data_IF_347753363919
#
_entry.id   IF_347753363919
#
_cell.length_a   1.000
_cell.length_b   1.000
_cell.length_c   1.000
_cell.angle_alpha   90.00
_cell.angle_beta   90.00
_cell.angle_gamma   90.00
#
_symmetry.space_group_name_H-M   'P 1'
#
loop_
_entity.id
_entity.type
_entity.pdbx_description
1 polymer ?
#
# COMPACT_ATOMS: atom_id res chain seq x y z
N UNK A 1 44.27 -21.61 13.25
CA UNK A 1 44.45 -19.68 13.26
C UNK A 1 43.20 -19.21 12.40
N UNK A 2 41.58 -19.61 13.44
CA UNK A 2 40.50 -19.39 13.40
C UNK A 2 40.15 -18.14 12.51
N UNK A 3 39.46 -18.31 11.00
CA UNK A 3 39.24 -17.24 10.41
C UNK A 3 37.52 -17.09 11.15
N UNK A 4 37.49 -16.07 11.95
CA UNK A 4 35.71 -15.41 12.67
C UNK A 4 35.38 -14.94 11.18
N UNK A 5 34.03 -15.64 10.64
CA UNK A 5 33.07 -14.83 10.09
C UNK A 5 32.54 -13.63 10.61
N UNK A 6 32.55 -12.55 10.33
CA UNK A 6 32.36 -11.51 11.02
C UNK A 6 30.20 -11.38 10.76
N UNK A 7 29.69 -12.23 11.77
CA UNK A 7 28.14 -11.41 11.72
C UNK A 7 27.89 -10.34 11.09
N UNK A 8 27.62 -9.68 10.25
CA UNK A 8 26.99 -8.29 10.24
C UNK A 8 25.67 -7.86 11.30
N UNK A 9 25.39 -7.12 12.10
CA UNK A 9 24.57 -6.72 13.52
C UNK A 9 23.89 -6.37 12.55
N UNK A 10 22.68 -7.43 12.09
CA UNK A 10 20.95 -7.13 11.83
C UNK A 10 21.02 -5.64 12.58
N UNK A 11 20.83 -4.66 11.60
CA UNK A 11 19.95 -3.08 11.82
C UNK A 11 18.97 -3.70 12.33
N UNK A 12 18.90 -3.28 14.17
CA UNK A 12 18.05 -3.12 14.79
C UNK A 12 17.53 -1.99 14.02
N UNK A 13 15.77 -2.35 13.69
CA UNK A 13 15.05 -0.91 12.97
C UNK A 13 14.68 -0.34 14.77
N UNK A 14 14.88 1.02 14.68
CA UNK A 14 13.80 1.36 15.60
C UNK A 14 12.90 0.62 15.81
N UNK A 15 12.38 0.30 17.03
CA UNK A 15 11.57 -0.02 17.27
C UNK A 15 10.41 0.83 18.11
N UNK A 16 9.38 1.04 16.41
CA UNK A 16 7.81 1.79 16.75
C UNK A 16 7.59 0.39 17.28
N UNK A 17 7.03 0.80 18.67
CA UNK A 17 6.59 -0.26 19.81
C UNK A 17 4.90 -0.70 18.37
N UNK A 18 5.34 -2.12 18.35
CA UNK A 18 4.03 -2.81 17.39
C UNK A 18 2.90 -2.54 18.00
N UNK A 19 1.54 -1.98 17.86
CA UNK A 19 0.26 -2.40 18.31
C UNK A 19 0.30 -3.84 18.56
N UNK A 20 -0.02 -4.27 19.76
CA UNK A 20 0.25 -5.54 20.07
C UNK A 20 -1.24 -6.51 20.06
N UNK A 21 -2.54 -5.17 19.65
CA UNK A 21 -3.73 -6.00 19.49
C UNK A 21 -3.83 -5.85 17.87
N UNK A 22 -2.81 -5.22 16.84
CA UNK A 22 -2.98 -5.64 15.69
C UNK A 22 -2.89 -7.21 15.56
N UNK A 23 -4.02 -7.69 14.86
CA UNK A 23 -4.12 -9.10 14.19
C UNK A 23 -3.98 -8.65 12.63
N UNK A 24 -2.64 -9.66 12.34
CA UNK A 24 -2.53 -9.66 10.94
C UNK A 24 -3.35 -10.41 10.04
N UNK A 25 -3.20 -11.63 10.65
CA UNK A 25 -4.31 -13.06 9.94
C UNK A 25 -5.47 -12.97 9.48
N UNK A 26 -5.72 -12.54 8.23
CA UNK A 26 -6.94 -12.64 8.07
C UNK A 26 -7.58 -14.77 8.05
N UNK A 27 -8.38 -15.01 9.24
CA UNK A 27 -9.07 -16.41 9.58
C UNK A 27 -9.76 -16.76 8.00
N UNK A 28 -10.67 -16.25 7.84
CA UNK A 28 -11.56 -16.53 6.66
C UNK A 28 -10.67 -16.76 5.04
N UNK A 29 -9.38 -16.80 5.00
CA UNK A 29 -8.58 -16.52 3.86
C UNK A 29 -7.83 -18.05 4.53
N UNK A 30 -7.65 -18.40 4.96
CA UNK A 30 -7.04 -19.99 5.43
C UNK A 30 -8.36 -21.37 5.45
N UNK A 31 -9.58 -20.75 6.15
CA UNK A 31 -10.41 -21.65 6.40
C UNK A 31 -10.85 -22.66 5.10
N UNK A 32 -11.45 -22.09 3.76
CA UNK A 32 -11.15 -22.88 2.72
C UNK A 32 -11.21 -21.60 1.61
N UNK A 33 -10.56 -22.43 0.18
CA UNK A 33 -11.05 -21.24 -0.72
C UNK A 33 -11.61 -20.84 -1.04
N UNK A 34 -11.85 -19.99 -1.52
CA UNK A 34 -13.43 -18.93 -1.99
C UNK A 34 -13.58 -19.10 -3.25
N UNK A 35 -14.47 -19.59 -3.41
CA UNK A 35 -15.03 -20.67 -4.81
C UNK A 35 -15.21 -19.46 -5.45
N UNK A 36 -14.76 -19.02 -6.85
CA UNK A 36 -14.59 -17.58 -7.11
C UNK A 36 -14.05 -16.27 -6.77
N UNK A 37 -13.60 -16.00 -6.04
CA UNK A 37 -12.32 -15.38 -5.43
C UNK A 37 -11.90 -14.53 -6.85
N UNK A 38 -12.46 -13.24 -6.86
CA UNK A 38 -12.01 -12.82 -8.48
C UNK A 38 -11.17 -11.55 -8.34
N UNK A 39 -10.10 -11.53 -8.85
CA UNK A 39 -8.72 -10.87 -8.81
C UNK A 39 -8.32 -10.83 -10.28
N UNK A 40 -7.23 -9.66 -10.00
CA UNK A 40 -6.98 -9.10 -11.59
C UNK A 40 -5.25 -9.74 -11.74
N UNK A 41 -5.49 -10.96 -12.47
CA UNK A 41 -4.06 -11.54 -12.53
C UNK A 41 -3.05 -10.57 -13.60
N UNK A 42 -1.92 -10.80 -12.98
CA UNK A 42 -0.87 -9.80 -13.77
C UNK A 42 -0.75 -9.89 -15.37
N UNK A 43 -1.55 -11.64 -16.14
CA UNK A 43 -1.65 -11.54 -17.30
C UNK A 43 -2.64 -10.62 -18.01
N UNK A 44 -3.50 -9.95 -17.84
CA UNK A 44 -4.41 -9.72 -18.17
C UNK A 44 -4.38 -8.00 -18.27
N UNK A 45 -3.11 -7.22 -17.62
CA UNK A 45 -2.79 -6.00 -17.85
C UNK A 45 -1.23 -6.14 -18.21
N UNK A 46 -0.47 -6.99 -18.04
CA UNK A 46 1.03 -7.46 -18.67
C UNK A 46 1.07 -9.43 -19.56
N UNK A 47 0.88 -8.95 -20.88
CA UNK A 47 0.90 -10.20 -21.51
C UNK A 47 0.91 -10.24 -23.38
N UNK A 48 0.91 -10.93 -23.93
CA UNK A 48 1.96 -10.91 -25.17
C UNK A 48 0.22 -10.22 -26.12
N UNK A 49 -0.80 -10.22 -25.04
CA UNK A 49 -2.11 -9.55 -25.78
C UNK A 49 -2.14 -8.25 -25.75
N UNK A 50 -1.61 -7.50 -24.95
CA UNK A 50 -1.20 -6.10 -24.56
C UNK A 50 -0.31 -5.71 -25.04
N UNK A 51 0.81 -6.24 -25.70
CA UNK A 51 1.95 -5.30 -26.70
C UNK A 51 3.35 -5.61 -26.24
N UNK A 52 3.16 -6.93 -25.03
CA UNK A 52 4.70 -7.13 -24.20
C UNK A 52 5.47 -7.90 -24.85
N UNK A 53 6.45 -8.30 -25.45
CA UNK A 53 7.64 -9.07 -25.74
C UNK A 53 7.51 -10.19 -24.83
N UNK A 54 7.61 -11.45 -25.29
CA UNK A 54 8.95 -12.54 -24.40
C UNK A 54 9.92 -12.19 -23.91
N UNK A 55 10.20 -12.94 -23.03
CA UNK A 55 11.53 -12.50 -22.09
C UNK A 55 12.01 -13.91 -22.02
N UNK A 56 13.44 -13.77 -21.48
CA UNK A 56 14.69 -15.05 -21.44
C UNK A 56 14.53 -16.48 -22.78
N UNK A 57 14.19 -16.19 -23.93
CA UNK A 57 14.11 -16.57 -24.68
C UNK A 57 13.07 -17.22 -25.09
N UNK A 58 12.12 -16.98 -24.37
CA UNK A 58 10.81 -18.05 -24.27
C UNK A 58 10.31 -17.73 -25.88
N UNK A 59 9.23 -19.04 -26.14
CA UNK A 59 8.56 -19.00 -26.81
C UNK A 59 7.54 -18.56 -26.90
N UNK A 60 5.80 -18.05 -27.74
CA UNK A 60 4.93 -17.61 -27.01
C UNK A 60 3.84 -18.99 -26.20
N UNK A 61 4.19 -20.14 -26.34
CA UNK A 61 3.59 -21.04 -26.07
C UNK A 61 4.13 -21.16 -24.73
N UNK A 62 5.35 -20.58 -24.58
CA UNK A 62 6.22 -21.13 -22.88
C UNK A 62 6.30 -19.81 -21.54
N UNK A 63 5.58 -19.01 -22.24
CA UNK A 63 5.51 -17.81 -21.24
C UNK A 63 4.67 -17.64 -19.98
N UNK A 64 3.90 -18.89 -20.22
CA UNK A 64 3.05 -18.89 -19.13
C UNK A 64 3.68 -19.49 -17.83
N UNK A 65 3.22 -18.91 -16.66
CA UNK A 65 3.83 -19.30 -15.40
C UNK A 65 2.84 -19.18 -14.10
N UNK A 66 2.29 -19.77 -13.09
CA UNK A 66 1.19 -19.35 -11.74
C UNK A 66 2.33 -19.42 -10.72
N UNK A 67 1.74 -18.63 -10.02
CA UNK A 67 2.58 -18.30 -8.67
C UNK A 67 1.52 -18.51 -7.43
N UNK A 68 1.91 -19.23 -6.62
CA UNK A 68 1.27 -19.58 -4.98
C UNK A 68 1.10 -18.40 -4.13
N UNK A 69 0.96 -17.40 -3.41
CA UNK A 69 0.68 -16.99 -2.10
C UNK A 69 0.59 -17.32 -0.72
N UNK A 70 1.03 -17.04 0.00
CA UNK A 70 0.68 -17.28 1.19
C UNK A 70 -0.71 -17.94 2.42
N UNK A 71 -1.78 -17.93 1.35
CA UNK A 71 -2.61 -18.65 1.37
C UNK A 71 -2.93 -19.65 0.89
N UNK A 72 -4.35 -20.49 1.03
CA UNK A 72 -4.83 -21.66 -0.11
C UNK A 72 -5.60 -21.13 -0.77
N UNK A 73 -5.43 -19.93 -1.09
CA UNK A 73 -6.12 -19.28 -2.43
C UNK A 73 -5.88 -19.14 -3.80
N UNK A 74 -6.54 -19.30 -4.92
CA UNK A 74 -6.14 -19.79 -6.22
C UNK A 74 -4.56 -18.56 -6.38
N UNK A 75 -4.06 -19.81 -7.28
CA UNK A 75 -2.79 -19.00 -7.99
C UNK A 75 -2.85 -18.06 -8.96
N UNK A 76 -2.19 -16.91 -9.08
CA UNK A 76 -2.25 -16.07 -10.09
C UNK A 76 -1.51 -16.37 -10.56
N UNK A 77 -1.76 -15.71 -12.50
CA UNK A 77 -1.05 -16.06 -13.50
C UNK A 77 -0.72 -15.27 -13.94
N UNK A 78 0.82 -15.58 -14.69
CA UNK A 78 1.35 -14.41 -15.14
C UNK A 78 1.88 -15.17 -16.50
N UNK A 79 2.57 -13.74 -17.44
CA UNK A 79 3.28 -14.15 -18.53
C UNK A 79 4.53 -13.78 -18.25
N UNK A 80 5.75 -14.67 -18.72
CA UNK A 80 7.20 -14.11 -18.28
C UNK A 80 7.43 -13.29 -20.12
N UNK A 81 7.02 -11.93 -20.07
CA UNK A 81 6.90 -10.70 -21.27
C UNK A 81 7.40 -9.13 -20.20
N UNK A 82 7.63 -8.63 -21.31
CA UNK A 82 8.50 -7.37 -21.26
C UNK A 82 7.75 -6.32 -22.13
N UNK A 83 7.60 -5.04 -21.11
CA UNK A 83 6.01 -4.32 -21.90
C UNK A 83 6.83 -2.73 -21.26
N UNK A 84 7.08 -1.73 -22.08
CA UNK A 84 7.16 -0.31 -20.97
C UNK A 84 5.90 -0.36 -20.33
N UNK A 85 6.27 0.47 -19.27
CA UNK A 85 5.12 0.55 -18.08
C UNK A 85 3.99 -0.56 -17.51
N UNK A 86 4.68 -1.56 -17.68
CA UNK A 86 4.16 -2.88 -17.64
C UNK A 86 4.85 -3.93 -16.70
N UNK A 87 3.97 -4.24 -15.91
CA UNK A 87 4.34 -5.11 -14.79
C UNK A 87 5.71 -6.39 -15.27
N UNK A 88 6.87 -6.39 -14.97
CA UNK A 88 8.17 -7.11 -14.97
C UNK A 88 7.82 -8.41 -14.30
N UNK A 89 6.85 -9.39 -14.91
CA UNK A 89 6.77 -10.36 -14.17
C UNK A 89 7.79 -11.05 -13.67
N UNK A 90 9.05 -10.93 -14.40
CA UNK A 90 9.97 -12.01 -13.93
C UNK A 90 10.22 -11.26 -12.39
N UNK A 91 10.85 -9.96 -12.20
CA UNK A 91 10.96 -9.71 -10.89
C UNK A 91 9.69 -9.56 -9.71
N UNK A 92 8.35 -9.08 -10.20
CA UNK A 92 7.37 -9.54 -9.58
C UNK A 92 7.52 -11.00 -8.75
N UNK A 93 7.75 -12.15 -10.10
CA UNK A 93 8.31 -13.48 -9.35
C UNK A 93 8.87 -13.73 -8.27
N UNK A 94 10.11 -13.04 -8.44
CA UNK A 94 11.16 -13.47 -7.30
C UNK A 94 11.09 -12.49 -6.24
N UNK A 95 10.22 -11.18 -5.91
CA UNK A 95 9.76 -10.31 -5.28
C UNK A 95 9.08 -11.15 -4.28
N UNK A 96 7.89 -12.18 -4.95
CA UNK A 96 6.81 -12.88 -4.35
C UNK A 96 7.85 -13.67 -3.05
N UNK A 97 8.62 -14.65 -4.04
CA UNK A 97 9.44 -15.66 -3.17
C UNK A 97 10.13 -15.27 -2.19
N UNK A 98 10.56 -13.96 -2.31
CA UNK A 98 11.78 -13.10 -1.17
C UNK A 98 10.63 -12.55 0.00
N UNK A 99 9.42 -11.61 -0.29
CA UNK A 99 8.50 -11.36 0.70
C UNK A 99 8.01 -12.46 1.59
N UNK A 100 7.90 -14.04 0.84
CA UNK A 100 7.05 -15.01 1.66
C UNK A 100 8.11 -15.45 2.18
N UNK A 101 8.98 -15.62 2.05
CA UNK A 101 10.48 -16.15 2.67
C UNK A 101 10.57 -15.24 3.86
N UNK A 102 10.85 -13.89 4.06
CA UNK A 102 11.26 -13.30 4.83
C UNK A 102 9.92 -12.49 5.84
N UNK A 103 8.72 -12.43 5.87
CA UNK A 103 7.74 -12.43 6.22
C UNK A 103 7.23 -13.61 6.54
N UNK A 104 6.55 -14.75 6.40
CA UNK A 104 5.53 -15.79 6.61
C UNK A 104 6.68 -17.24 7.44
N UNK A 105 8.37 -17.15 7.18
CA UNK A 105 8.40 -18.46 7.42
C UNK A 105 9.86 -17.89 8.68
N UNK A 106 10.07 -18.45 9.82
CA UNK A 106 11.26 -18.62 10.32
C UNK A 106 12.42 -19.04 9.44
N UNK A 107 13.78 -18.80 10.33
CA UNK A 107 15.02 -18.81 9.81
C UNK A 107 15.10 -20.37 8.75
N UNK A 108 14.89 -21.22 9.89
CA UNK A 108 15.17 -22.76 9.42
C UNK A 108 13.75 -22.97 8.27
N UNK A 109 12.65 -22.49 8.64
CA UNK A 109 11.30 -22.73 7.46
C UNK A 109 11.86 -22.18 6.15
N UNK A 110 12.98 -21.10 6.17
CA UNK A 110 12.90 -20.37 4.88
C UNK A 110 14.25 -20.89 4.04
N UNK A 111 14.92 -21.87 4.72
CA UNK A 111 16.53 -22.43 4.08
C UNK A 111 16.44 -23.01 2.57
N UNK A 112 14.57 -23.50 2.25
CA UNK A 112 15.01 -24.05 1.15
C UNK A 112 14.85 -23.04 0.09
N UNK A 113 14.56 -21.69 0.29
CA UNK A 113 14.25 -20.46 -0.54
C UNK A 113 15.85 -19.82 -0.52
N UNK A 114 16.40 -19.20 1.30
CA UNK A 114 17.12 -18.20 0.97
C UNK A 114 19.10 -19.05 1.40
N UNK A 115 19.17 -20.24 1.34
CA UNK A 115 20.17 -20.84 0.94
C UNK A 115 20.66 -20.57 0.21
N UNK A 116 22.60 -19.81 0.33
CA UNK A 116 23.06 -19.79 -0.28
C UNK A 116 23.84 -20.09 -1.48
N UNK A 117 23.85 -21.56 -1.50
CA UNK A 117 24.63 -22.68 -2.41
C UNK A 117 23.58 -22.71 -3.28
N UNK A 118 21.94 -22.53 -3.38
CA UNK A 118 21.24 -23.68 -3.65
C UNK A 118 19.82 -23.12 -3.81
N UNK A 119 19.32 -22.42 -2.57
CA UNK A 119 17.97 -21.78 -2.16
C UNK A 119 17.19 -20.88 -3.70
N UNK A 120 16.14 -21.39 -3.66
CA UNK A 120 14.90 -21.19 -4.58
C UNK A 120 15.33 -19.63 -4.94
N UNK A 121 15.24 -18.32 -4.46
CA UNK A 121 15.56 -17.16 -4.53
C UNK A 121 17.11 -17.06 -4.98
N UNK A 122 18.08 -17.55 -4.77
CA UNK A 122 19.41 -17.56 -5.89
C UNK A 122 19.19 -18.54 -7.56
N UNK A 123 18.12 -19.63 -7.32
CA UNK A 123 18.07 -20.11 -8.55
C UNK A 123 17.37 -19.01 -9.67
N UNK A 124 16.40 -18.74 -8.94
CA UNK A 124 16.03 -17.83 -9.66
C UNK A 124 16.26 -16.17 -9.72
N UNK A 125 17.31 -15.87 -9.31
CA UNK A 125 17.75 -14.60 -9.96
C UNK A 125 18.66 -14.96 -10.87
N UNK A 126 19.23 -16.31 -10.46
CA UNK A 126 20.40 -16.81 -11.63
C UNK A 126 19.96 -17.19 -13.13
N UNK A 127 18.77 -17.84 -12.82
CA UNK A 127 18.23 -18.17 -14.26
C UNK A 127 17.52 -16.90 -15.49
N UNK A 128 17.34 -15.91 -14.39
CA UNK A 128 16.91 -14.76 -14.70
C UNK A 128 17.93 -13.57 -14.96
N UNK A 129 19.55 -14.12 -14.89
CA UNK A 129 20.06 -13.33 -15.40
C UNK A 129 20.44 -12.85 -17.16
N UNK A 130 20.94 -11.84 -17.33
CA UNK A 130 20.91 -11.43 -18.76
C UNK A 130 21.71 -12.04 -19.66
N UNK A 131 22.57 -13.04 -18.86
CA UNK A 131 23.79 -13.08 -19.39
C UNK A 131 23.87 -15.18 -19.93
N UNK A 132 22.58 -15.58 -19.01
CA UNK A 132 22.12 -17.09 -18.73
C UNK A 132 21.02 -17.55 -19.27
N UNK A 133 19.82 -16.26 -19.35
CA UNK A 133 18.41 -16.41 -19.77
C UNK A 133 17.98 -18.23 -19.63
N UNK A 134 17.81 -18.53 -18.59
CA UNK A 134 17.19 -20.04 -18.45
C UNK A 134 16.12 -20.13 -18.02
N UNK A 135 15.40 -19.85 -19.00
CA UNK A 135 13.95 -20.51 -18.67
C UNK A 135 13.23 -21.22 -17.97
N UNK A 136 14.11 -22.81 -18.69
CA UNK A 136 13.64 -24.23 -18.03
C UNK A 136 14.00 -23.85 -16.50
N UNK A 137 15.27 -23.58 -16.23
CA UNK A 137 15.48 -23.40 -14.65
C UNK A 137 14.68 -22.55 -13.84
N UNK A 138 14.17 -21.19 -14.33
CA UNK A 138 13.63 -20.81 -13.75
C UNK A 138 12.17 -20.67 -13.32
N UNK A 139 11.22 -21.77 -14.20
CA UNK A 139 9.98 -22.53 -15.01
C UNK A 139 10.13 -23.76 -13.79
N UNK A 140 11.42 -24.20 -13.25
CA UNK A 140 11.34 -25.40 -12.08
C UNK A 140 11.28 -25.07 -10.78
N UNK A 141 12.38 -23.69 -10.68
CA UNK A 141 11.94 -23.10 -9.93
C UNK A 141 10.66 -22.26 -8.82
N UNK A 142 9.69 -22.06 -9.83
CA UNK A 142 8.63 -21.51 -9.42
C UNK A 142 7.97 -22.85 -9.51
N UNK A 143 7.86 -23.66 -10.08
CA UNK A 143 7.36 -25.15 -9.63
C UNK A 143 7.72 -25.62 -8.19
N UNK A 144 8.46 -25.65 -8.00
CA UNK A 144 9.29 -26.41 -6.53
C UNK A 144 8.78 -25.08 -5.78
N UNK A 145 8.79 -23.11 -6.13
CA UNK A 145 8.11 -22.92 -4.59
C UNK A 145 6.52 -23.39 -4.50
N UNK A 146 5.74 -23.13 -5.32
CA UNK A 146 4.80 -23.55 -5.59
C UNK A 146 4.28 -24.46 -5.13
N UNK A 147 5.16 -25.64 -4.94
CA UNK A 147 4.92 -27.18 -4.18
C UNK A 147 5.00 -26.63 -2.41
N UNK A 148 6.34 -26.72 -2.61
CA UNK A 148 6.79 -25.96 -1.38
C UNK A 148 5.88 -25.29 -0.09
N UNK A 149 5.57 -24.17 -0.93
CA UNK A 149 4.52 -23.65 0.14
C UNK A 149 3.50 -23.81 -0.21
N UNK A 150 2.54 -24.59 -0.95
CA UNK A 150 1.29 -25.01 -0.80
C UNK A 150 1.62 -25.96 0.45
N UNK A 151 2.58 -26.87 0.86
CA UNK A 151 3.24 -27.73 1.64
C UNK A 151 2.90 -27.03 3.12
N UNK A 152 3.36 -25.81 3.11
CA UNK A 152 3.52 -24.89 4.54
C UNK A 152 2.42 -24.21 4.86
N UNK A 153 0.94 -24.55 3.47
CA UNK A 153 -0.24 -23.41 3.94
C UNK A 153 -1.30 -24.14 4.45
N UNK A 154 -0.86 -25.68 3.39
CA UNK A 154 -2.02 -27.14 4.56
C UNK A 154 -1.74 -27.53 5.54
N UNK A 155 -0.31 -27.54 6.04
CA UNK A 155 0.55 -27.65 7.69
C UNK A 155 -0.14 -26.65 8.12
N UNK A 156 -0.69 -25.40 7.73
CA UNK A 156 -0.98 -24.24 9.02
C UNK A 156 0.64 -23.46 9.37
N UNK A 157 1.51 -24.05 8.86
CA UNK A 157 2.88 -23.14 9.27
C UNK A 157 3.03 -21.95 9.07
N UNK A 158 2.46 -21.42 8.13
CA UNK A 158 2.04 -20.29 7.41
C UNK A 158 1.07 -19.29 8.43
N UNK A 159 -0.06 -19.60 8.41
CA UNK A 159 -1.18 -18.96 9.17
C UNK A 159 -0.65 -18.89 10.81
N UNK A 160 0.21 -20.02 11.20
CA UNK A 160 1.15 -19.80 12.73
C UNK A 160 2.09 -18.90 12.98
N UNK A 161 2.63 -18.68 11.79
CA UNK A 161 3.75 -17.55 12.03
C UNK A 161 3.28 -16.55 11.90
N UNK A 162 2.25 -16.05 10.86
CA UNK A 162 1.22 -14.47 11.05
C UNK A 162 0.92 -14.58 12.07
N UNK A 163 0.15 -15.51 12.57
CA UNK A 163 -0.58 -14.93 14.30
C UNK A 163 0.56 -14.16 14.97
N UNK A 164 1.46 -14.48 14.76
CA UNK A 164 2.98 -14.20 15.85
C UNK A 164 2.69 -12.60 15.65
N UNK A 165 3.16 -12.22 14.55
CA UNK A 165 3.14 -10.85 13.74
C UNK A 165 1.98 -9.75 13.93
N UNK A 166 2.50 -8.52 14.16
CA UNK A 166 1.40 -7.52 14.55
C UNK A 166 1.96 -6.33 13.85
N UNK A 167 2.84 -6.42 13.05
CA UNK A 167 3.30 -5.17 12.19
C UNK A 167 3.53 -5.88 10.78
N UNK A 168 3.32 -5.26 9.41
CA UNK A 168 4.14 -5.75 8.53
C UNK A 168 5.50 -5.06 7.71
N UNK A 169 6.30 -4.86 7.73
CA UNK A 169 7.24 -4.06 6.96
C UNK A 169 7.00 -3.32 6.16
N UNK A 170 7.00 -2.11 6.03
CA UNK A 170 6.62 -0.99 4.78
C UNK A 170 7.12 -1.20 3.30
N UNK A 171 8.48 -2.27 2.94
CA UNK A 171 8.47 -2.44 1.61
C UNK A 171 7.87 -3.32 1.70
N UNK A 172 6.71 -4.23 2.43
CA UNK A 172 5.62 -5.49 2.05
C UNK A 172 4.93 -4.96 1.65
N UNK A 173 4.25 -3.67 2.81
CA UNK A 173 2.99 -2.90 2.73
C UNK A 173 2.86 -2.60 0.82
N UNK A 174 4.32 -1.22 0.62
CA UNK A 174 4.11 -0.85 -0.43
C UNK A 174 3.89 -1.55 -1.28
N UNK A 175 4.75 -3.11 -1.49
CA UNK A 175 4.79 -4.41 -2.77
C UNK A 175 3.11 -4.55 -2.90
N UNK A 176 2.37 -4.77 -1.93
CA UNK A 176 0.90 -5.22 -2.01
C UNK A 176 -0.14 -3.92 -2.98
N UNK A 177 0.42 -2.61 -2.30
CA UNK A 177 -0.17 -1.47 -3.15
C UNK A 177 0.18 -1.50 -4.15
N UNK A 178 1.85 -1.45 -4.87
CA UNK A 178 1.73 -1.56 -6.18
C UNK A 178 1.27 -2.67 -7.01
N UNK A 179 0.90 -3.69 -6.29
CA UNK A 179 0.68 -4.64 -6.95
C UNK A 179 -1.08 -4.60 -7.53
N UNK A 180 -2.10 -3.91 -6.42
CA UNK A 180 -3.21 -3.22 -6.51
C UNK A 180 -2.95 -2.13 -7.19
N UNK A 181 -2.33 -0.98 -7.34
CA UNK A 181 -2.62 -0.34 -8.16
C UNK A 181 -1.94 -0.18 -9.90
N UNK A 182 -0.67 -1.02 -10.23
CA UNK A 182 -0.53 -1.68 -11.36
C UNK A 182 -1.93 -2.97 -12.38
N UNK A 183 -2.91 -3.08 -11.69
CA UNK A 183 -3.65 -3.42 -11.86
C UNK A 183 -4.84 -3.09 -12.20
N UNK A 184 -4.89 -1.79 -11.77
CA UNK A 184 -6.39 -0.89 -11.43
C UNK A 184 -6.28 0.17 -11.97
N UNK A 185 -5.35 0.95 -11.08
CA UNK A 185 -5.23 2.42 -11.94
C UNK A 185 -4.38 2.60 -13.11
N UNK A 186 -2.97 1.91 -13.20
CA UNK A 186 -2.09 2.09 -14.38
C UNK A 186 -2.44 2.29 -15.64
N UNK A 187 -3.14 0.98 -15.98
CA UNK A 187 -3.93 0.25 -17.21
C UNK A 187 -4.59 1.91 -17.74
N UNK A 188 -5.43 2.86 -16.63
CA UNK A 188 -6.39 3.71 -17.00
C UNK A 188 -5.66 5.46 -16.53
N UNK A 189 -4.39 5.26 -16.19
CA UNK A 189 -4.09 6.50 -15.39
C UNK A 189 -4.48 7.83 -15.92
N UNK A 190 -4.27 8.01 -17.37
CA UNK A 190 -4.97 8.96 -18.28
C UNK A 190 -6.64 9.23 -17.65
N UNK A 191 -7.24 8.79 -16.97
CA UNK A 191 -8.40 8.69 -17.06
C UNK A 191 -8.23 10.33 -15.32
N UNK A 192 -7.25 10.32 -15.10
CA UNK A 192 -6.33 11.08 -14.07
C UNK A 192 -6.64 12.43 -14.57
N UNK A 193 -5.97 12.22 -15.74
CA UNK A 193 -4.96 13.80 -16.60
C UNK A 193 -6.35 14.59 -16.63
N UNK A 194 -7.28 14.42 -16.91
CA UNK A 194 -8.39 14.99 -16.86
C UNK A 194 -9.47 16.20 -15.94
N UNK A 195 -7.96 16.53 -14.85
CA UNK A 195 -8.57 17.01 -13.51
C UNK A 195 -8.28 18.48 -14.45
N UNK A 196 -9.15 19.52 -14.32
CA UNK A 196 -8.90 20.98 -14.53
C UNK A 196 -7.38 21.97 -13.68
N UNK A 197 -6.28 21.96 -14.12
CA UNK A 197 -5.37 22.87 -13.32
C UNK A 197 -5.76 24.03 -13.05
N UNK A 198 -5.46 24.64 -11.69
CA UNK A 198 -5.70 25.63 -11.24
C UNK A 198 -7.27 26.17 -10.70
N UNK A 199 -7.95 24.73 -10.74
CA UNK A 199 -9.20 24.60 -9.82
C UNK A 199 -8.59 23.00 -8.23
N UNK A 200 -10.05 23.49 -7.50
CA UNK A 200 -9.95 22.36 -6.59
C UNK A 200 -9.66 21.01 -6.97
N UNK A 201 -9.67 20.86 -8.28
CA UNK A 201 -10.02 19.60 -9.19
C UNK A 201 -8.61 19.29 -9.63
N UNK A 202 -7.23 18.90 -8.95
CA UNK A 202 -5.89 19.07 -9.07
C UNK A 202 -5.48 17.43 -8.73
N UNK A 203 -5.07 16.85 -9.50
CA UNK A 203 -4.81 15.53 -8.96
C UNK A 203 -3.39 15.27 -8.56
N UNK A 204 -3.00 14.52 -7.58
CA UNK A 204 -1.53 14.47 -6.59
C UNK A 204 -1.74 13.56 -5.58
N UNK A 205 -0.75 12.96 -5.64
CA UNK A 205 -0.80 11.58 -4.55
C UNK A 205 0.55 11.57 -3.72
N UNK A 206 0.54 11.91 -2.67
CA UNK A 206 1.40 11.17 -1.43
C UNK A 206 1.79 10.00 -1.31
N UNK A 207 3.21 9.92 -1.86
CA UNK A 207 4.03 8.23 -2.20
C UNK A 207 4.00 7.18 -0.77
N UNK A 208 4.04 6.45 -0.69
CA UNK A 208 4.49 5.19 0.23
C UNK A 208 5.20 5.62 1.01
N UNK A 209 6.32 5.95 0.98
CA UNK A 209 7.11 6.44 2.55
C UNK A 209 6.59 7.49 3.05
N UNK A 210 6.36 8.58 2.47
CA UNK A 210 5.43 9.90 3.19
C UNK A 210 4.56 9.36 4.02
N UNK A 211 3.61 8.64 3.62
CA UNK A 211 2.33 7.97 4.50
C UNK A 211 2.98 7.30 5.60
N UNK A 212 3.32 6.42 5.26
CA UNK A 212 4.46 5.47 6.58
C UNK A 212 5.43 6.63 7.50
N UNK A 213 6.08 7.65 6.93
CA UNK A 213 6.61 8.70 7.98
C UNK A 213 5.46 9.51 8.51
N UNK A 214 4.17 9.60 8.03
CA UNK A 214 2.82 10.58 9.02
C UNK A 214 1.93 9.82 9.91
N UNK A 215 1.48 8.40 9.48
CA UNK A 215 0.53 7.80 10.17
C UNK A 215 1.19 7.02 11.15
N UNK A 216 2.75 6.24 10.73
CA UNK A 216 3.49 5.29 11.28
C UNK A 216 4.39 5.83 12.57
N UNK A 217 5.51 6.76 12.07
CA UNK A 217 6.74 7.11 12.72
C UNK A 217 5.77 8.55 13.47
N UNK A 218 5.57 9.27 12.84
CA UNK A 218 5.34 10.49 13.31
C UNK A 218 3.90 10.88 14.32
N UNK A 219 2.65 10.28 13.86
CA UNK A 219 1.41 10.50 14.51
C UNK A 219 0.82 8.87 15.45
N UNK A 220 1.89 7.73 15.43
CA UNK A 220 1.77 6.45 16.10
C UNK A 220 0.32 5.94 16.19
N UNK A 221 -0.34 6.42 14.75
CA UNK A 221 -1.28 5.77 14.63
C UNK A 221 -1.75 4.34 14.65
N UNK A 222 -3.30 3.74 15.34
CA UNK A 222 -3.15 2.33 15.84
C UNK A 222 -3.99 2.04 15.39
N UNK A 223 -4.46 0.28 15.29
CA UNK A 223 -5.68 -0.15 14.63
C UNK A 223 -6.85 0.25 15.16
N UNK A 224 -7.12 0.26 16.35
CA UNK A 224 -8.50 0.43 17.32
C UNK A 224 -8.68 2.29 17.08
N UNK A 225 -7.90 2.91 16.19
CA UNK A 225 -8.02 4.66 16.09
C UNK A 225 -8.92 4.46 14.13
N UNK A 226 -9.17 5.94 14.15
CA UNK A 226 -10.16 6.04 13.12
C UNK A 226 -9.38 7.16 11.83
N UNK A 227 -9.24 6.52 11.16
CA UNK A 227 -8.59 7.77 9.50
C UNK A 227 -9.24 8.22 8.52
N UNK A 228 -9.04 9.75 8.64
CA UNK A 228 -10.10 9.84 7.42
C UNK A 228 -9.05 10.90 6.13
N UNK A 229 -9.60 10.79 5.31
CA UNK A 229 -8.77 11.08 4.06
C UNK A 229 -10.23 12.24 2.99
N UNK A 230 -10.01 13.79 3.16
CA UNK A 230 -11.04 14.27 2.59
C UNK A 230 -10.45 14.76 1.11
N UNK A 231 -10.42 14.21 0.08
CA UNK A 231 -10.16 14.42 -1.37
C UNK A 231 -9.04 13.21 -1.57
N UNK A 232 -9.74 12.15 -1.57
CA UNK A 232 -9.04 10.95 -1.60
C UNK A 232 -8.63 10.39 -2.80
N UNK A 233 -9.01 11.01 -3.44
CA UNK A 233 -8.22 10.55 -5.02
C UNK A 233 -8.88 9.12 -5.36
N UNK A 234 -8.14 8.31 -5.58
CA UNK A 234 -8.16 7.00 -5.70
C UNK A 234 -7.87 5.75 -4.59
N UNK A 235 -7.83 6.26 -3.88
CA UNK A 235 -7.74 5.70 -2.44
C UNK A 235 -6.55 5.77 -1.72
N UNK A 236 -5.47 5.41 -2.09
CA UNK A 236 -4.35 5.14 -1.89
C UNK A 236 -3.98 5.04 -0.43
N UNK A 237 -3.95 6.28 0.04
CA UNK A 237 -3.50 6.68 1.68
C UNK A 237 -4.89 5.78 2.31
N UNK A 238 -5.52 5.77 1.94
CA UNK A 238 -7.14 5.14 2.73
C UNK A 238 -6.51 3.51 2.73
N UNK A 239 -6.36 3.17 1.44
CA UNK A 239 -6.25 1.89 1.35
C UNK A 239 -4.15 1.29 2.53
N UNK A 240 -3.32 2.06 2.21
CA UNK A 240 -2.41 1.86 2.84
C UNK A 240 -2.31 2.14 4.77
N UNK A 241 -3.01 3.14 5.11
CA UNK A 241 -3.75 2.87 6.53
C UNK A 241 -4.47 2.21 6.99
N UNK A 242 -5.47 1.21 6.09
CA UNK A 242 -6.05 0.03 6.37
C UNK A 242 -4.92 -1.08 6.25
N UNK A 243 -4.26 -0.98 5.00
CA UNK A 243 -2.97 -2.15 5.31
C UNK A 243 -2.13 -2.15 6.31
N UNK A 244 -1.35 -1.05 6.36
CA UNK A 244 -0.27 -1.02 7.09
C UNK A 244 -0.47 -0.87 8.89
N UNK A 245 -1.86 -0.40 8.81
CA UNK A 245 -1.49 0.03 10.61
C UNK A 245 -2.93 -1.07 10.94
N UNK A 246 -3.64 -1.01 10.36
CA UNK A 246 -5.03 -2.29 10.35
C UNK A 246 -6.00 -1.05 10.85
N UNK A 247 -6.02 -0.02 10.67
CA UNK A 247 -7.26 0.61 11.36
C UNK A 247 -8.27 0.93 10.30
N UNK A 248 -9.52 1.86 11.26
CA UNK A 248 -10.51 2.04 9.94
C UNK A 248 -10.38 3.35 9.56
N UNK A 249 -10.09 2.97 8.02
CA UNK A 249 -10.06 3.91 6.84
C UNK A 249 -10.85 4.70 6.49
N UNK A 250 -11.06 5.60 6.15
CA UNK A 250 -12.57 6.02 5.07
C UNK A 250 -11.83 7.47 4.53
N UNK A 251 -12.40 7.50 3.20
CA UNK A 251 -11.66 8.55 1.68
C UNK A 251 -13.34 9.29 1.42
N UNK A 252 -13.40 10.41 0.65
CA UNK A 252 -13.91 10.53 0.22
C UNK A 252 -13.55 11.54 -1.48
N UNK A 253 -14.11 11.27 -2.37
CA UNK A 253 -13.64 11.58 -3.51
C UNK A 253 -14.61 12.09 -4.28
N UNK A 254 -14.94 13.18 -4.92
CA UNK A 254 -16.55 13.90 -5.84
C UNK A 254 -15.65 13.83 -7.35
N UNK A 255 -14.56 13.11 -7.51
CA UNK A 255 -14.70 13.25 -8.95
C UNK A 255 -14.62 11.64 -9.70
N UNK A 256 -15.81 11.83 -10.75
CA UNK A 256 -16.26 10.44 -10.68
C UNK A 256 -15.18 9.65 -11.17
N UNK A 257 -14.03 9.59 -12.38
CA UNK A 257 -12.79 8.99 -12.62
C UNK A 257 -11.96 8.47 -11.83
N UNK A 258 -11.71 9.06 -10.82
CA UNK A 258 -10.96 9.09 -9.09
C UNK A 258 -11.67 7.96 -8.94
N UNK A 259 -13.34 8.23 -8.09
CA UNK A 259 -14.31 7.09 -8.30
C UNK A 259 -14.20 5.60 -8.09
N UNK A 260 -14.44 5.74 -9.65
CA UNK A 260 -14.45 4.33 -10.70
C UNK A 260 -13.25 3.65 -9.89
N UNK A 261 -12.01 4.45 -10.27
CA UNK A 261 -10.42 3.53 -10.42
C UNK A 261 -10.38 3.50 -8.83
N UNK A 262 -10.91 4.47 -7.31
CA UNK A 262 -10.91 4.38 -6.29
C UNK A 262 -12.16 2.38 -5.75
N UNK A 263 -12.96 2.32 -6.78
CA UNK A 263 -13.68 1.40 -6.55
C UNK A 263 -13.11 -0.11 -7.20
N UNK A 264 -12.40 0.21 -8.17
CA UNK A 264 -11.41 -1.04 -8.79
C UNK A 264 -10.25 -1.25 -7.76
N UNK A 265 -9.46 -0.54 -7.25
CA UNK A 265 -8.63 -0.54 -6.35
C UNK A 265 -8.93 -1.29 -5.33
N UNK A 266 -10.26 -0.67 -4.51
CA UNK A 266 -10.89 -1.36 -3.43
C UNK A 266 -11.35 -2.89 -3.23
N UNK A 267 -11.88 -2.91 -4.58
CA UNK A 267 -12.11 -4.41 -5.08
C UNK A 267 -10.68 -5.46 -4.76
N UNK A 268 -9.79 -5.18 -6.01
CA UNK A 268 -8.53 -5.37 -5.70
C UNK A 268 -7.51 -5.51 -4.36
N UNK A 269 -8.09 -4.63 -3.73
CA UNK A 269 -7.28 -4.72 -2.62
C UNK A 269 -7.88 -5.95 -1.46
N UNK A 270 -9.00 -5.88 -1.44
CA UNK A 270 -10.02 -7.16 -0.62
C UNK A 270 -9.34 -8.47 -1.17
N UNK A 271 -9.33 -8.26 -2.18
CA UNK A 271 -8.92 -9.63 -2.78
C UNK A 271 -7.26 -10.21 -2.73
N UNK A 272 -7.01 -9.12 -2.54
CA UNK A 272 -5.13 -9.14 -3.04
C UNK A 272 -4.65 -9.22 -0.94
N UNK A 273 -5.38 -8.57 -0.14
CA UNK A 273 -5.53 -8.97 1.35
C UNK A 273 -5.91 -10.22 1.71
N UNK A 274 -6.35 -11.23 0.77
CA UNK A 274 -7.01 -12.33 0.68
C UNK A 274 -5.79 -13.47 0.24
N UNK A 275 -5.26 -12.97 -1.15
CA UNK A 275 -4.26 -13.99 -1.26
C UNK A 275 -3.44 -14.10 -0.17
N UNK A 276 -2.52 -12.92 0.13
CA UNK A 276 -1.42 -12.62 1.36
C UNK A 276 -2.13 -13.13 2.40
N UNK A 277 -3.31 -13.56 2.57
CA UNK A 277 -3.83 -14.04 3.95
C UNK A 277 -3.95 -13.21 5.06
N UNK A 278 -3.52 -11.83 4.79
CA UNK A 278 -3.69 -10.64 5.61
C UNK A 278 -5.55 -9.47 6.06
N UNK A 279 -5.56 -9.33 7.16
CA UNK A 279 -6.55 -9.12 7.54
C UNK A 279 -5.90 -7.63 7.93
N UNK A 280 -6.39 -6.50 6.99
CA UNK A 280 -6.83 -5.09 6.62
C UNK A 280 -7.31 -4.56 7.40
N UNK A 281 -7.40 -3.49 8.29
CA UNK A 281 -8.58 -2.95 8.67
C UNK A 281 -9.83 -2.17 8.13
N UNK A 282 -10.62 -2.19 8.39
CA UNK A 282 -12.11 -1.68 7.97
C UNK A 282 -11.95 -0.41 6.24
N UNK A 283 -12.26 -0.43 5.31
CA UNK A 283 -11.97 0.31 4.61
C UNK A 283 -13.43 1.09 4.07
N UNK A 284 -13.33 2.22 4.08
CA UNK A 284 -14.84 2.96 3.28
C UNK A 284 -14.36 4.12 1.87
N UNK A 285 -14.91 4.15 1.05
CA UNK A 285 -14.34 5.00 -0.39
C UNK A 285 -15.72 5.43 -0.44
N UNK A 286 -16.15 6.39 -0.12
CA UNK A 286 -17.00 7.39 -0.49
C UNK A 286 -17.01 8.35 -1.70
N UNK A 287 -17.87 8.50 -2.69
CA UNK A 287 -18.20 9.22 -3.41
C UNK A 287 -19.38 10.80 -3.52
N UNK A 288 -18.39 11.75 -3.76
CA UNK A 288 -19.24 12.96 -3.45
C UNK A 288 -18.20 13.78 -2.83
N UNK A 289 -19.35 14.97 -2.61
CA UNK A 289 -18.63 15.92 -1.92
C UNK A 289 -18.75 16.00 -0.10
N UNK A 290 -17.31 16.01 0.42
CA UNK A 290 -17.21 15.59 1.72
C UNK A 290 -18.03 16.66 2.82
N UNK A 291 -18.10 17.69 2.31
CA UNK A 291 -18.76 18.51 2.81
C UNK A 291 -20.45 18.30 3.19
N UNK A 292 -20.89 18.14 2.07
CA UNK A 292 -22.07 17.07 2.37
C UNK A 292 -22.57 15.86 2.76
N UNK A 293 -21.80 14.52 2.71
CA UNK A 293 -21.61 13.45 2.36
C UNK A 293 -21.70 12.92 4.22
N UNK A 294 -22.97 12.48 4.47
CA UNK A 294 -23.31 11.98 5.63
C UNK A 294 -22.33 11.06 6.50
N UNK A 295 -22.50 10.22 5.76
CA UNK A 295 -20.81 9.06 6.45
C UNK A 295 -19.69 9.66 6.80
N UNK A 296 -19.00 11.00 6.13
CA UNK A 296 -18.08 11.84 6.20
C UNK A 296 -18.36 12.68 7.35
N UNK A 297 -19.46 13.29 7.66
CA UNK A 297 -19.80 13.99 9.12
C UNK A 297 -19.79 13.05 10.14
N UNK A 298 -20.17 12.05 10.29
CA UNK A 298 -20.12 11.21 11.18
C UNK A 298 -18.72 10.31 11.41
N UNK A 299 -17.74 10.42 10.47
CA UNK A 299 -17.02 9.57 10.51
C UNK A 299 -15.84 10.76 11.28
N UNK A 300 -15.76 11.53 10.54
CA UNK A 300 -15.32 13.24 11.75
C UNK A 300 -15.49 13.43 13.06
N UNK A 301 -16.52 12.86 13.32
CA UNK A 301 -16.64 13.36 15.29
C UNK A 301 -15.75 12.52 15.55
N UNK A 302 -15.85 10.93 15.11
CA UNK A 302 -14.42 9.80 15.72
C UNK A 302 -13.26 9.54 15.43
N UNK A 303 -12.94 10.74 14.28
CA UNK A 303 -11.67 10.73 13.60
C UNK A 303 -10.83 11.10 14.69
N UNK A 304 -9.32 10.04 14.36
CA UNK A 304 -8.43 10.33 15.18
C UNK A 304 -6.96 11.22 14.55
N UNK A 305 -7.43 10.54 13.25
CA UNK A 305 -6.19 11.80 12.04
C UNK A 305 -7.27 11.92 10.81
N UNK A 306 -7.02 12.96 10.32
CA UNK A 306 -7.37 13.23 9.26
C UNK A 306 -6.02 13.89 8.27
N UNK A 307 -6.71 13.62 6.97
CA UNK A 307 -5.72 13.77 6.00
C UNK A 307 -6.50 15.17 5.27
N UNK A 308 -5.52 15.98 4.76
CA UNK A 308 -6.49 16.74 3.74
C UNK A 308 -5.25 17.25 2.52
N UNK A 309 -4.84 16.51 1.26
CA UNK A 309 -3.95 17.34 0.61
C UNK A 309 -4.84 18.69 -0.30
N UNK A 310 -4.66 19.94 0.63
CA UNK A 310 -4.92 21.10 0.36
C UNK A 310 -4.06 21.56 -0.76
N UNK A 311 -3.13 21.10 -0.81
CA UNK A 311 -2.07 22.08 -2.12
C UNK A 311 -2.69 22.68 -3.10
N UNK A 312 -3.58 22.23 -3.69
CA UNK A 312 -4.53 23.20 -4.67
C UNK A 312 -5.87 23.54 -4.53
N UNK A 313 -6.00 23.70 -3.00
CA UNK A 313 -7.29 24.05 -2.57
C UNK A 313 -7.47 25.07 -2.68
N UNK A 314 -8.43 26.16 -2.76
CA UNK A 314 -9.04 27.31 -2.60
C UNK A 314 -9.56 27.84 -1.25
N UNK A 315 -9.22 29.39 -1.24
CA UNK A 315 -9.49 29.90 0.29
C UNK A 315 -10.73 29.26 0.99
N UNK A 316 -11.46 29.29 -0.14
CA UNK A 316 -13.17 29.33 0.24
C UNK A 316 -12.88 27.94 0.92
N UNK A 317 -12.71 26.43 0.43
CA UNK A 317 -12.45 25.41 0.90
C UNK A 317 -12.03 25.18 1.69
N UNK A 318 -10.84 26.27 1.76
CA UNK A 318 -10.55 25.98 3.54
C UNK A 318 -11.08 26.54 4.38
N UNK A 319 -11.84 27.54 3.99
CA UNK A 319 -12.46 27.95 5.38
C UNK A 319 -13.57 27.27 5.79
N UNK A 320 -14.13 26.27 4.62
CA UNK A 320 -15.31 25.18 4.73
C UNK A 320 -15.19 24.09 5.79
N UNK A 321 -13.64 23.73 5.54
CA UNK A 321 -13.00 22.86 6.36
C UNK A 321 -12.82 22.94 7.80
N UNK A 322 -12.10 24.25 8.06
CA UNK A 322 -11.74 24.56 9.35
C UNK A 322 -13.29 25.39 10.41
N UNK A 323 -14.30 25.20 9.34
CA UNK A 323 -15.73 25.02 10.23
C UNK A 323 -16.24 23.63 10.13
N UNK A 324 -15.92 22.66 9.46
CA UNK A 324 -15.84 21.39 9.45
C UNK A 324 -15.41 20.52 10.64
N UNK A 325 -13.95 21.26 10.93
CA UNK A 325 -12.95 20.60 12.33
C UNK A 325 -13.56 21.25 13.75
N UNK A 326 -14.82 21.88 13.44
CA UNK A 326 -15.44 22.54 14.68
C UNK A 326 -15.87 20.80 15.20
N UNK A 327 -16.37 19.83 14.72
CA UNK A 327 -17.07 18.73 14.91
C UNK A 327 -16.03 17.70 15.31
N UNK A 328 -15.17 17.71 14.86
CA UNK A 328 -14.03 16.50 15.24
C UNK A 328 -13.00 16.45 17.10
N UNK A 329 -13.30 15.35 17.13
CA UNK A 329 -13.20 15.30 19.02
C UNK A 329 -11.35 16.20 19.21
N UNK A 330 -11.54 16.58 20.00
CA UNK A 330 -10.53 17.05 20.93
C UNK A 330 -9.21 15.91 20.98
N UNK A 331 -8.13 16.87 20.63
CA UNK A 331 -7.09 16.24 20.40
C UNK A 331 -7.08 14.93 18.90
N UNK A 332 -7.88 14.95 18.29
CA UNK A 332 -7.19 15.15 16.50
C UNK A 332 -6.25 15.49 15.79
N UNK A 333 -5.62 14.90 15.19
CA UNK A 333 -4.85 15.18 14.66
C UNK A 333 -5.18 15.76 13.15
N UNK A 334 -4.71 16.63 12.36
CA UNK A 334 -5.36 16.94 10.80
C UNK A 334 -4.26 17.38 9.96
N UNK A 335 -3.45 16.47 9.33
CA UNK A 335 -2.24 16.38 8.09
C UNK A 335 -2.67 17.12 7.25
N UNK A 336 -2.05 18.74 6.68
CA UNK A 336 -2.16 19.28 5.15
C UNK A 336 -1.21 19.68 4.66
N UNK A 337 -1.31 20.19 3.78
CA UNK A 337 0.06 20.25 2.82
C UNK A 337 -0.20 22.21 2.85
N UNK A 338 -0.91 22.82 3.60
CA UNK A 338 -1.35 24.06 3.50
C UNK A 338 -1.69 24.38 5.18
N UNK A 339 -1.14 25.37 5.87
CA UNK A 339 -1.42 26.00 6.81
C UNK A 339 -3.36 26.19 6.99
N UNK A 340 -3.82 25.96 7.75
CA UNK A 340 -5.28 26.06 8.07
C UNK A 340 -4.92 27.33 8.89
N UNK A 341 -4.03 27.91 9.89
CA UNK A 341 -4.10 29.16 10.07
C UNK A 341 -3.06 30.07 9.45
N UNK A 342 -3.86 31.65 9.72
CA UNK A 342 -3.02 32.59 8.79
C UNK A 342 -1.52 32.69 9.60
N UNK A 343 -0.66 33.08 8.96
CA UNK A 343 0.72 32.85 9.30
C UNK A 343 0.58 34.70 9.96
N UNK A 344 0.63 34.99 11.04
CA UNK A 344 1.06 36.40 11.65
C UNK A 344 0.58 37.53 11.84
N UNK A 345 1.02 37.98 12.58
CA UNK A 345 0.24 40.02 13.17
C UNK A 345 -0.43 40.50 12.82
N UNK A 346 -1.68 40.12 12.50
CA UNK A 346 -2.90 40.29 12.76
C UNK A 346 -3.96 39.24 14.01
N UNK A 347 -3.69 39.34 14.64
CA UNK A 347 -4.60 38.81 15.99
C UNK A 347 -6.18 39.15 15.63
N UNK A 348 -6.40 38.52 14.62
CA UNK A 348 -8.06 38.59 13.91
C UNK A 348 -8.80 38.05 15.07
N UNK A 349 -9.44 38.19 15.94
CA UNK A 349 -10.61 37.87 17.03
C UNK A 349 -11.09 37.08 16.28
N UNK A 350 -11.39 36.80 14.68
CA UNK A 350 -12.16 36.69 13.86
C UNK A 350 -11.77 34.88 13.50
N UNK A 351 -10.05 34.90 13.44
CA UNK A 351 -9.20 33.85 13.07
C UNK A 351 -10.31 32.56 14.07
N UNK A 352 -10.71 31.59 13.52
CA UNK A 352 -11.74 30.74 14.03
C UNK A 352 -10.62 29.32 13.92
N UNK A 353 -9.55 29.12 12.66
CA UNK A 353 -8.41 28.00 12.52
C UNK A 353 -7.82 28.27 13.97
N UNK A 354 -7.71 29.58 14.21
CA UNK A 354 -6.41 29.73 15.38
C UNK A 354 -6.73 29.47 16.89
N UNK A 355 -8.00 29.82 17.01
CA UNK A 355 -8.41 29.73 17.75
C UNK A 355 -9.01 27.82 17.93
N UNK A 356 -9.10 26.80 17.39
CA UNK A 356 -9.70 25.64 17.27
C UNK A 356 -8.59 24.77 17.33
N UNK A 357 -7.39 24.89 16.32
CA UNK A 357 -6.13 24.22 16.00
C UNK A 357 -5.14 24.82 16.83
N UNK A 358 -4.27 23.81 17.33
CA UNK A 358 -2.49 24.15 17.35
C UNK A 358 -1.89 23.53 16.37
N UNK A 359 -1.27 24.69 15.47
CA UNK A 359 -0.93 23.88 14.71
C UNK A 359 1.11 24.38 14.27
N UNK A 360 1.63 22.73 13.87
CA UNK A 360 2.97 22.33 13.58
C UNK A 360 3.63 22.19 12.34
N UNK A 361 4.69 23.12 11.86
CA UNK A 361 4.93 23.00 10.58
C UNK A 361 6.09 22.06 10.64
N UNK A 362 6.24 21.16 9.59
CA UNK A 362 6.97 20.12 9.49
C UNK A 362 7.54 20.26 7.93
N UNK A 363 8.63 19.67 7.92
CA UNK A 363 9.42 19.69 6.21
C UNK A 363 9.16 17.63 5.81
N UNK A 364 8.99 17.35 4.43
CA UNK A 364 9.11 16.39 4.23
C UNK A 364 10.55 16.28 2.87
N UNK A 365 11.37 15.56 2.59
CA UNK A 365 12.19 15.90 1.57
C UNK A 365 11.72 15.00 0.33
N UNK A 366 12.74 15.47 -0.57
CA UNK A 366 12.49 14.77 -1.89
C UNK A 366 11.87 13.46 -2.49
N UNK A 367 10.81 12.98 -3.27
CA UNK A 367 10.91 11.59 -3.74
C UNK A 367 9.10 11.16 -2.81
N UNK A 368 8.76 12.16 -2.00
CA UNK A 368 7.61 11.94 -1.27
C UNK A 368 6.22 12.36 -1.57
N UNK A 369 6.03 12.96 -2.66
CA UNK A 369 4.98 13.55 -3.68
C UNK A 369 4.93 13.45 -5.26
N UNK A 370 4.38 12.99 -5.81
CA UNK A 370 4.37 12.67 -7.13
C UNK A 370 4.19 14.28 -8.07
N UNK A 371 3.99 15.29 -7.79
CA UNK A 371 3.98 16.59 -8.27
C UNK A 371 5.14 17.32 -8.53
N UNK A 372 5.82 16.54 -7.66
CA UNK A 372 7.79 17.44 -7.52
C UNK A 372 8.76 16.44 -7.14
N UNK A 373 9.79 16.62 -7.42
CA UNK A 373 10.99 15.71 -6.69
C UNK A 373 11.52 16.95 -5.60
N UNK A 374 10.89 18.28 -5.54
CA UNK A 374 11.29 18.53 -4.24
C UNK A 374 10.94 18.41 -3.02
N UNK A 375 11.44 18.60 -1.82
CA UNK A 375 10.65 18.58 -0.56
C UNK A 375 9.61 19.79 -0.15
N UNK A 376 9.07 19.71 0.58
CA UNK A 376 8.13 20.78 0.95
C UNK A 376 7.97 20.76 2.32
N UNK A 377 7.16 21.64 3.60
CA UNK A 377 6.33 21.66 4.07
C UNK A 377 5.16 21.33 3.96
N UNK A 378 4.52 20.51 5.17
CA UNK A 378 3.38 19.73 5.47
C UNK A 378 3.55 20.97 7.15
N UNK A 379 1.84 20.28 7.65
CA UNK A 379 1.63 20.98 8.84
C UNK A 379 0.65 19.84 9.63
N UNK A 380 1.00 19.91 11.01
CA UNK A 380 0.22 18.92 11.66
C UNK A 380 -0.84 19.30 12.57
N UNK A 381 -1.75 19.58 12.86
CA UNK A 381 -2.99 20.59 13.53
C UNK A 381 -3.61 19.80 14.36
N UNK A 382 -3.63 20.31 16.08
CA UNK A 382 -3.82 19.16 16.80
C UNK A 382 -5.96 20.50 17.41
N UNK A 383 -6.63 19.66 17.27
CA UNK A 383 -8.04 20.03 17.21
C UNK A 383 -7.87 20.21 19.16
N UNK A 384 -8.03 21.92 19.49
CA UNK A 384 -7.96 22.07 20.92
C UNK A 384 -9.53 21.88 21.76
#
# INVERSE_FOLDING_TARGET
MSLDARKRPRKVLDQTIADPNRKLRDVDAYEEPEAGLKFVHAVDVASLETKCVPVMGAQKEDVAIEIQYPSPQPRERFELVWGKDKIDAVQASIRIVQLVAETYLTEEEAEPFTNQNGGLIRRLEKASNRNIQDLTGFKAAIHEYNQTLQVLVEDGIVAKNLDKLHELPAHFVAFILDQIYDRTVAPHVELLSKYENGTDYVYGELLHPFVTKLLVEQLKLRSDQVFVDLGSGVGNVVLQAALEIGCESIGCEMMENACKLAADQKREFEARCKLWGILPGKTQLEKGDFRKNSIIQEALKRADVVLVNNKAFTSQLNDDLVRMFLDLKLGCKIISLRSFVTDGHSHNINDVGSTILDVEECAYPEGYVSWTNAGGPYYISTRK
#
